data_IF_904825918494
#
_entry.id   IF_904825918494
#
_cell.length_a   1.000
_cell.length_b   1.000
_cell.length_c   1.000
_cell.angle_alpha   90.00
_cell.angle_beta   90.00
_cell.angle_gamma   90.00
#
_symmetry.space_group_name_H-M   'P 1'
#
loop_
_entity.id
_entity.type
_entity.pdbx_description
1 polymer ?
#
# COMPACT_ATOMS: atom_id res chain seq x y z
N UNK A 1 102.21 38.42 0.00
CA UNK A 1 101.57 36.69 -0.09
C UNK A 1 100.02 37.77 -0.19
N UNK A 2 98.89 36.97 -1.05
CA UNK A 2 97.77 37.29 -1.01
C UNK A 2 96.95 36.87 0.31
N UNK A 3 96.34 37.82 1.18
CA UNK A 3 95.47 38.00 2.72
C UNK A 3 94.60 37.40 1.73
N UNK A 4 93.56 36.62 2.56
CA UNK A 4 92.30 35.65 2.31
C UNK A 4 91.52 36.78 2.31
N UNK A 5 90.85 36.84 1.19
CA UNK A 5 89.37 37.77 1.51
C UNK A 5 88.26 36.92 2.21
N UNK A 6 87.43 37.67 3.38
CA UNK A 6 86.88 37.06 4.16
C UNK A 6 85.43 36.78 3.41
N UNK A 7 84.81 35.57 3.68
CA UNK A 7 83.55 35.12 3.03
C UNK A 7 82.62 36.37 3.00
N UNK A 8 81.92 35.86 2.24
CA UNK A 8 80.72 37.27 2.11
C UNK A 8 79.55 36.57 2.51
N UNK A 9 78.61 37.44 3.32
CA UNK A 9 77.28 37.41 3.90
C UNK A 9 76.87 36.54 3.30
N UNK A 10 76.29 36.26 1.94
CA UNK A 10 75.73 35.25 0.77
C UNK A 10 76.38 33.94 1.51
N UNK A 11 77.83 33.45 0.88
CA UNK A 11 78.48 32.19 1.18
C UNK A 11 78.26 31.79 2.27
N UNK A 12 77.96 32.58 3.79
CA UNK A 12 77.66 32.20 5.02
C UNK A 12 76.16 31.81 4.86
N UNK A 13 75.34 32.25 4.68
CA UNK A 13 73.84 32.14 4.72
C UNK A 13 73.67 30.64 3.20
N UNK A 14 74.55 30.84 2.13
CA UNK A 14 73.84 29.55 1.50
C UNK A 14 74.78 27.83 2.41
N UNK A 15 75.71 28.20 3.02
CA UNK A 15 76.40 27.05 3.62
C UNK A 15 75.95 26.55 4.79
N UNK A 16 74.58 28.01 5.26
CA UNK A 16 74.02 27.68 6.59
C UNK A 16 73.09 26.48 6.11
N UNK A 17 72.09 27.12 4.94
CA UNK A 17 71.00 26.64 4.45
C UNK A 17 71.38 24.99 3.95
N UNK A 18 72.38 24.73 3.31
CA UNK A 18 73.12 24.00 3.10
C UNK A 18 72.96 22.60 3.98
N UNK A 19 73.64 23.29 5.18
CA UNK A 19 73.91 22.60 6.35
C UNK A 19 72.38 22.26 7.13
N UNK A 20 71.65 22.96 7.02
CA UNK A 20 70.15 22.61 7.57
C UNK A 20 69.48 21.44 7.00
N UNK A 21 69.29 21.65 5.18
CA UNK A 21 68.84 20.56 4.36
C UNK A 21 69.32 19.63 4.54
N UNK A 22 71.24 18.84 4.80
CA UNK A 22 71.64 17.86 5.01
C UNK A 22 70.66 17.11 6.50
N UNK A 23 70.89 18.36 7.45
CA UNK A 23 70.40 17.93 8.79
C UNK A 23 69.13 17.38 8.93
N UNK A 24 68.48 18.39 8.20
CA UNK A 24 66.63 17.35 7.75
C UNK A 24 66.34 16.06 6.60
N UNK A 25 67.54 16.06 6.00
CA UNK A 25 66.91 14.79 4.85
C UNK A 25 67.86 13.68 6.09
N UNK A 26 68.63 14.40 6.88
CA UNK A 26 69.03 12.77 7.23
C UNK A 26 67.77 12.52 8.81
N UNK A 27 67.32 13.57 9.46
CA UNK A 27 66.39 13.12 10.01
C UNK A 27 65.18 12.12 9.48
N UNK A 28 64.75 12.60 8.21
CA UNK A 28 63.74 12.38 7.45
C UNK A 28 64.26 10.15 7.22
N UNK A 29 65.85 10.23 6.66
CA UNK A 29 66.59 8.97 6.27
C UNK A 29 66.13 8.28 7.39
N UNK A 30 65.99 9.11 8.82
CA UNK A 30 66.24 8.01 9.96
C UNK A 30 64.86 7.48 10.50
N UNK A 31 64.03 8.51 10.20
CA UNK A 31 62.37 8.37 10.52
C UNK A 31 61.53 7.14 9.21
N UNK A 32 62.33 7.66 8.33
CA UNK A 32 62.05 6.45 7.11
C UNK A 32 62.41 4.98 7.15
N UNK A 33 63.71 4.82 7.95
CA UNK A 33 64.34 3.95 8.43
C UNK A 33 63.46 3.26 9.53
N UNK A 34 63.20 3.54 10.22
CA UNK A 34 62.81 3.18 11.85
C UNK A 34 61.13 2.59 11.00
N UNK A 35 60.50 3.59 10.01
CA UNK A 35 59.10 3.05 9.90
C UNK A 35 59.64 1.96 9.16
N UNK A 36 59.82 1.70 8.25
CA UNK A 36 60.62 0.49 7.06
C UNK A 36 60.89 -0.81 8.55
N UNK A 37 61.29 -0.54 9.28
CA UNK A 37 61.73 -1.37 10.23
C UNK A 37 60.39 -1.64 11.22
N UNK A 38 59.96 -0.84 11.55
CA UNK A 38 58.58 -1.18 12.21
C UNK A 38 57.66 -1.92 11.36
N UNK A 39 57.31 -1.30 9.84
CA UNK A 39 56.91 -1.78 9.10
C UNK A 39 56.67 -3.80 8.42
N UNK A 40 58.17 -3.99 8.61
CA UNK A 40 59.13 -5.15 8.67
C UNK A 40 59.00 -6.09 9.55
N UNK A 41 58.90 -5.66 11.10
CA UNK A 41 58.24 -6.41 12.02
C UNK A 41 56.70 -6.79 12.27
N UNK A 42 55.62 -5.75 11.80
CA UNK A 42 54.92 -5.88 11.67
C UNK A 42 54.16 -6.94 10.65
N UNK A 43 54.98 -7.10 9.72
CA UNK A 43 54.31 -7.59 8.53
C UNK A 43 54.57 -9.23 8.93
N UNK A 44 55.72 -9.69 9.83
CA UNK A 44 56.01 -10.75 10.28
C UNK A 44 55.15 -11.41 11.29
N UNK A 45 54.41 -10.43 11.71
CA UNK A 45 53.38 -10.99 13.16
C UNK A 45 51.88 -11.07 12.34
N UNK A 46 51.36 -12.94 12.15
CA UNK A 46 50.25 -12.73 11.23
C UNK A 46 48.97 -11.96 12.20
N UNK A 47 49.39 -11.94 13.37
CA UNK A 47 48.16 -11.16 14.40
C UNK A 47 47.54 -10.01 13.86
N UNK A 48 49.01 -8.99 13.78
CA UNK A 48 49.09 -7.62 13.29
C UNK A 48 48.65 -7.48 11.69
N UNK A 49 48.49 -8.44 11.02
CA UNK A 49 48.32 -8.83 9.50
C UNK A 49 46.79 -8.86 9.50
N UNK A 50 46.32 -9.75 10.52
CA UNK A 50 44.94 -10.14 10.34
C UNK A 50 43.81 -8.87 10.88
N UNK A 51 44.97 -7.97 12.12
CA UNK A 51 44.29 -6.69 12.47
C UNK A 51 43.97 -5.84 11.58
N UNK A 52 45.13 -5.73 10.29
CA UNK A 52 45.24 -4.52 9.67
C UNK A 52 44.14 -5.21 8.25
N UNK A 53 43.85 -6.77 8.20
CA UNK A 53 42.92 -7.16 7.56
C UNK A 53 41.64 -6.93 7.82
N UNK A 54 41.37 -6.79 8.82
CA UNK A 54 39.75 -6.47 9.52
C UNK A 54 39.47 -5.39 9.69
N UNK A 55 40.48 -4.52 10.16
CA UNK A 55 40.57 -2.95 9.99
C UNK A 55 40.06 -2.91 8.70
N UNK A 56 40.47 -2.63 7.54
CA UNK A 56 40.45 -2.93 6.25
C UNK A 56 38.44 -2.97 5.99
N UNK A 57 38.33 -4.14 6.25
CA UNK A 57 37.21 -4.73 5.69
C UNK A 57 36.16 -3.95 6.71
N UNK A 58 36.78 -3.61 8.05
CA UNK A 58 35.66 -2.81 8.71
C UNK A 58 35.73 -1.07 7.38
N UNK A 59 36.56 -0.47 7.52
CA UNK A 59 36.51 0.60 6.62
C UNK A 59 35.42 0.40 5.20
N UNK A 60 35.99 -0.55 4.28
CA UNK A 60 35.55 -0.90 3.39
C UNK A 60 33.38 -1.23 3.67
N UNK A 61 33.27 -1.64 4.83
CA UNK A 61 31.68 -2.06 5.32
C UNK A 61 31.02 -0.69 5.41
N UNK A 62 31.80 0.66 6.44
CA UNK A 62 31.93 1.56 6.32
C UNK A 62 31.68 3.02 5.12
N UNK A 63 32.79 2.43 4.08
CA UNK A 63 32.58 3.46 2.84
C UNK A 63 31.28 2.74 2.02
N UNK A 64 30.84 1.20 1.82
CA UNK A 64 30.38 0.39 1.11
C UNK A 64 31.03 0.00 -0.12
N UNK A 65 30.17 -0.58 -1.28
CA UNK A 65 31.03 -1.41 -2.12
C UNK A 65 30.30 -1.15 -3.32
N UNK A 66 30.57 -0.56 -4.36
CA UNK A 66 29.90 -0.09 -5.62
C UNK A 66 30.08 -1.68 -6.22
N UNK A 67 28.31 -0.96 -6.96
CA UNK A 67 27.97 -2.69 -7.69
C UNK A 67 28.76 -2.79 -8.74
N UNK A 68 28.61 -4.62 -8.76
CA UNK A 68 29.24 -5.28 -9.31
C UNK A 68 28.69 -6.20 -10.11
N UNK A 69 29.12 -6.60 -11.70
CA UNK A 69 28.29 -7.79 -12.36
C UNK A 69 27.61 -8.43 -11.55
N UNK A 70 26.23 -8.58 -10.89
CA UNK A 70 25.66 -9.97 -10.57
C UNK A 70 25.42 -10.04 -9.33
N UNK A 71 26.14 -8.73 -8.42
CA UNK A 71 25.96 -8.18 -7.15
C UNK A 71 25.57 -7.44 -6.89
N UNK A 72 24.34 -6.75 -6.40
CA UNK A 72 23.61 -5.39 -5.90
C UNK A 72 24.88 -4.45 -4.81
N UNK A 73 24.99 -3.64 -4.92
CA UNK A 73 25.59 -2.22 -4.29
C UNK A 73 25.38 -2.92 -2.96
N UNK A 74 26.62 -2.92 -2.21
CA UNK A 74 26.44 -2.86 -1.15
C UNK A 74 26.31 -1.53 0.28
N UNK A 75 25.63 -0.66 0.36
CA UNK A 75 25.68 0.07 0.69
C UNK A 75 26.63 0.36 2.38
N UNK A 76 26.93 1.27 2.31
CA UNK A 76 28.31 1.83 3.82
C UNK A 76 27.17 2.03 5.19
N UNK A 77 28.00 1.83 6.28
CA UNK A 77 27.13 1.68 7.56
C UNK A 77 26.16 3.21 7.00
N UNK A 78 26.95 4.35 7.12
CA UNK A 78 26.34 5.38 7.30
C UNK A 78 24.97 6.27 5.94
N UNK A 79 24.81 4.82 5.13
CA UNK A 79 23.63 5.48 4.39
C UNK A 79 22.74 4.35 4.64
N UNK A 80 23.57 2.99 5.42
CA UNK A 80 22.43 1.99 6.04
C UNK A 80 21.36 2.71 7.50
N UNK A 81 22.52 4.05 7.63
CA UNK A 81 22.09 4.78 9.06
C UNK A 81 21.08 5.82 8.69
N UNK A 82 21.24 6.12 7.63
CA UNK A 82 20.54 7.29 7.08
C UNK A 82 19.16 6.70 6.66
N UNK A 83 18.97 5.61 5.64
CA UNK A 83 18.23 4.89 5.27
C UNK A 83 16.97 4.33 6.45
N UNK A 84 17.43 3.77 7.87
CA UNK A 84 17.03 3.53 8.88
C UNK A 84 16.45 4.62 9.41
N UNK A 85 16.89 5.87 10.18
CA UNK A 85 15.75 6.93 10.11
C UNK A 85 15.15 7.36 9.51
N UNK A 86 15.30 7.11 8.26
CA UNK A 86 13.93 7.76 7.00
C UNK A 86 13.14 6.80 7.21
N UNK A 87 13.19 5.55 7.17
CA UNK A 87 12.10 4.66 7.90
C UNK A 87 11.77 4.67 8.56
N UNK A 88 12.40 5.09 10.06
CA UNK A 88 11.54 4.85 11.18
C UNK A 88 10.76 6.55 11.42
N UNK A 89 10.89 7.42 10.59
CA UNK A 89 10.42 8.79 11.10
C UNK A 89 8.90 8.70 9.89
N UNK A 90 9.45 7.94 8.75
CA UNK A 90 8.06 7.64 7.73
C UNK A 90 6.75 6.52 8.42
N UNK A 91 7.62 5.31 9.61
CA UNK A 91 7.12 4.42 10.06
C UNK A 91 6.06 5.07 11.35
N UNK A 92 6.54 5.87 12.06
CA UNK A 92 6.40 6.98 13.19
C UNK A 92 5.27 7.84 12.66
N UNK A 93 5.39 8.78 11.16
CA UNK A 93 4.04 9.24 10.90
C UNK A 93 2.98 8.42 10.27
N UNK A 94 3.31 7.14 9.99
CA UNK A 94 2.05 6.49 10.13
C UNK A 94 1.19 5.90 10.69
N UNK A 95 2.17 5.81 11.77
CA UNK A 95 1.22 5.16 12.61
C UNK A 95 0.72 6.19 13.76
N UNK A 96 1.00 7.73 13.67
CA UNK A 96 0.16 8.60 13.96
C UNK A 96 -1.03 8.63 13.28
N UNK A 97 -1.10 8.10 11.93
CA UNK A 97 -2.35 8.38 10.64
C UNK A 97 -2.90 7.51 11.62
N UNK A 98 -2.47 6.26 11.45
CA UNK A 98 -3.53 5.24 11.94
C UNK A 98 -4.16 5.34 13.10
N UNK A 99 -2.95 6.37 14.53
CA UNK A 99 -4.05 6.80 15.59
C UNK A 99 -4.87 7.28 15.67
N UNK A 100 -5.01 9.10 14.90
CA UNK A 100 -5.70 9.82 14.60
C UNK A 100 -7.34 9.00 13.48
N UNK A 101 -6.85 7.72 12.95
CA UNK A 101 -8.17 7.34 12.25
C UNK A 101 -8.85 6.45 13.56
N UNK A 102 -7.90 5.60 13.94
CA UNK A 102 -8.75 4.84 15.16
C UNK A 102 -9.47 5.66 16.27
N UNK A 103 -9.05 7.24 16.07
CA UNK A 103 -9.63 8.27 17.51
C UNK A 103 -10.92 8.62 16.59
N UNK A 104 -11.03 8.86 15.06
CA UNK A 104 -11.84 9.39 14.87
C UNK A 104 -12.84 8.15 14.64
N UNK A 105 -12.77 6.81 14.29
CA UNK A 105 -14.29 6.14 14.14
C UNK A 105 -14.07 5.65 15.37
N UNK A 106 -13.27 5.90 16.75
CA UNK A 106 -14.16 6.08 17.92
C UNK A 106 -14.93 7.09 18.45
N UNK A 107 -14.71 7.96 18.01
CA UNK A 107 -16.02 9.37 18.08
C UNK A 107 -17.33 9.39 17.38
N UNK A 108 -16.94 8.17 15.97
CA UNK A 108 -18.18 8.24 15.11
C UNK A 108 -18.84 6.52 15.47
N UNK A 109 -18.13 5.83 16.39
CA UNK A 109 -18.87 4.82 16.97
C UNK A 109 -19.47 5.16 17.76
N UNK A 110 -18.89 5.88 19.15
CA UNK A 110 -19.76 6.78 20.23
C UNK A 110 -21.29 7.50 19.75
N UNK A 111 -21.05 8.09 18.65
CA UNK A 111 -21.96 8.67 18.00
C UNK A 111 -23.28 8.20 17.85
N UNK A 112 -22.46 7.23 16.93
CA UNK A 112 -23.68 6.03 16.93
C UNK A 112 -24.40 5.23 17.52
N UNK A 113 -23.80 4.85 18.78
CA UNK A 113 -24.27 4.38 19.98
C UNK A 113 -24.95 5.00 20.70
N UNK A 114 -24.70 6.45 20.71
CA UNK A 114 -25.28 7.32 20.88
C UNK A 114 -26.99 7.42 20.68
N UNK A 115 -27.04 7.75 19.09
CA UNK A 115 -28.04 7.91 18.29
C UNK A 115 -29.05 6.23 17.92
N UNK A 116 -28.10 5.44 18.84
CA UNK A 116 -28.81 3.95 18.40
C UNK A 116 -29.14 3.86 19.83
N UNK A 117 -28.97 3.84 21.27
CA UNK A 117 -29.11 3.60 22.47
C UNK A 117 -29.44 4.64 23.56
N UNK A 118 -29.46 6.07 22.97
CA UNK A 118 -29.91 7.00 23.46
C UNK A 118 -31.35 6.91 23.27
N UNK A 119 -32.36 7.13 22.03
CA UNK A 119 -33.11 6.77 21.43
C UNK A 119 -33.97 5.48 21.28
N UNK A 120 -33.09 4.90 21.99
CA UNK A 120 -33.35 2.96 21.88
C UNK A 120 -33.70 2.38 20.99
N UNK A 121 -33.21 2.65 19.76
CA UNK A 121 -33.74 2.37 18.44
C UNK A 121 -35.21 2.19 18.34
N UNK A 122 -35.69 3.45 19.36
CA UNK A 122 -37.36 3.71 18.72
C UNK A 122 -37.95 4.06 17.39
N UNK A 123 -36.72 4.98 16.23
CA UNK A 123 -36.62 5.19 15.35
C UNK A 123 -37.12 4.08 14.29
N UNK A 124 -36.03 2.86 14.71
CA UNK A 124 -35.88 1.71 13.56
C UNK A 124 -37.06 0.66 14.32
N UNK A 125 -37.84 0.78 15.34
CA UNK A 125 -39.20 0.01 15.92
C UNK A 125 -39.66 0.79 15.44
N UNK A 126 -40.15 1.97 15.03
CA UNK A 126 -41.33 3.30 14.93
C UNK A 126 -41.61 2.56 13.00
N UNK A 127 -40.21 2.93 12.55
CA UNK A 127 -40.05 2.51 11.01
C UNK A 127 -40.49 1.14 10.55
N UNK A 128 -40.06 -0.17 11.91
CA UNK A 128 -41.09 -1.00 11.79
C UNK A 128 -42.04 -1.31 12.04
N UNK A 129 -42.75 -0.63 12.70
CA UNK A 129 -44.35 -0.74 12.84
C UNK A 129 -44.76 -0.54 11.55
N UNK A 130 -44.54 1.29 11.37
CA UNK A 130 -45.22 1.76 10.31
C UNK A 130 -45.35 0.71 8.81
N UNK A 131 -43.99 0.07 9.12
CA UNK A 131 -44.36 -0.79 7.83
C UNK A 131 -45.02 -2.08 8.00
N UNK A 132 -45.15 -2.67 9.02
CA UNK A 132 -45.80 -3.57 9.18
C UNK A 132 -47.48 -2.94 9.51
N UNK A 133 -47.81 -1.73 9.39
CA UNK A 133 -49.24 -1.09 9.04
C UNK A 133 -49.15 -0.91 7.94
N UNK A 134 -48.56 -0.32 7.25
CA UNK A 134 -48.59 -0.82 5.60
C UNK A 134 -48.86 -2.13 4.95
N UNK A 135 -48.33 -3.02 5.51
CA UNK A 135 -48.12 -4.16 4.75
C UNK A 135 -49.87 -5.14 5.41
N UNK A 136 -50.32 -4.47 6.42
CA UNK A 136 -51.37 -4.93 6.70
C UNK A 136 -52.44 -3.99 5.89
N UNK A 137 -52.67 -2.94 5.61
CA UNK A 137 -53.45 -2.43 4.53
C UNK A 137 -53.28 -2.51 3.40
N UNK A 138 -52.13 -2.96 2.27
CA UNK A 138 -51.89 -3.49 1.11
C UNK A 138 -52.35 -4.57 1.41
N UNK A 139 -52.51 -5.61 2.26
CA UNK A 139 -52.94 -6.71 2.08
C UNK A 139 -54.91 -6.68 2.56
N UNK A 140 -55.14 -5.99 2.66
CA UNK A 140 -56.87 -5.86 3.16
C UNK A 140 -57.54 -5.41 1.96
N UNK A 141 -56.58 -3.91 1.12
CA UNK A 141 -56.61 -3.88 -0.47
C UNK A 141 -56.86 -5.15 -1.33
N UNK A 142 -55.79 -5.70 -1.47
CA UNK A 142 -55.76 -6.99 -2.54
C UNK A 142 -56.69 -7.89 -1.81
N UNK A 143 -57.49 -7.94 -0.63
CA UNK A 143 -58.06 -8.80 -0.07
C UNK A 143 -59.62 -8.32 -0.90
N UNK A 144 -60.21 -7.37 -0.86
CA UNK A 144 -61.20 -6.44 -1.43
C UNK A 144 -61.28 -6.56 -3.11
N UNK A 145 -60.38 -5.86 -3.77
CA UNK A 145 -59.31 -6.84 -5.28
C UNK A 145 -59.87 -7.40 -5.46
N UNK A 146 -59.42 -8.86 -4.35
CA UNK A 146 -59.51 -10.32 -5.16
C UNK A 146 -61.61 -10.43 -4.74
N UNK A 147 -62.12 -10.14 -3.97
CA UNK A 147 -63.32 -10.20 -3.60
C UNK A 147 -64.15 -9.47 -4.58
N UNK A 148 -64.16 -8.55 -5.40
CA UNK A 148 -64.33 -8.09 -6.31
C UNK A 148 -64.11 -8.65 -7.89
N UNK A 149 -63.17 -9.22 -7.84
CA UNK A 149 -62.47 -9.89 -9.22
C UNK A 149 -63.64 -11.10 -9.11
N UNK A 150 -63.85 -12.09 -8.37
CA UNK A 150 -64.36 -13.09 -8.06
C UNK A 150 -66.22 -12.87 -8.20
N UNK A 151 -66.51 -11.93 -7.79
CA UNK A 151 -67.94 -11.10 -7.75
C UNK A 151 -68.03 -11.21 -9.62
N UNK A 152 -66.85 -10.29 -10.22
CA UNK A 152 -67.21 -9.98 -11.68
C UNK A 152 -66.81 -11.55 -12.86
N UNK A 153 -66.31 -12.21 -11.84
CA UNK A 153 -66.37 -13.42 -12.74
C UNK A 153 -67.68 -14.24 -12.70
N UNK A 154 -68.27 -14.18 -11.26
CA UNK A 154 -69.62 -14.89 -11.00
C UNK A 154 -70.55 -14.17 -12.29
N UNK A 155 -70.47 -12.73 -11.94
CA UNK A 155 -71.56 -12.06 -13.14
C UNK A 155 -71.32 -12.21 -14.85
N UNK A 156 -70.20 -12.46 -15.32
CA UNK A 156 -69.41 -13.06 -16.53
C UNK A 156 -70.38 -14.38 -16.81
N UNK A 157 -69.80 -15.26 -15.46
CA UNK A 157 -70.20 -16.87 -15.67
C UNK A 157 -71.83 -16.97 -15.85
N UNK A 158 -72.60 -16.21 -15.07
CA UNK A 158 -74.05 -16.14 -15.16
C UNK A 158 -74.78 -15.00 -16.58
N UNK A 159 -73.80 -14.31 -16.86
CA UNK A 159 -74.33 -14.05 -18.17
C UNK A 159 -73.86 -14.31 -19.52
N UNK A 160 -73.10 -15.39 -19.60
CA UNK A 160 -72.24 -16.10 -20.80
C UNK A 160 -72.65 -17.13 -20.89
N UNK A 161 -72.97 -17.76 -20.03
CA UNK A 161 -73.55 -19.42 -20.02
C UNK A 161 -75.13 -19.35 -20.61
N UNK A 162 -76.38 -18.53 -20.04
CA UNK A 162 -77.34 -18.86 -21.28
C UNK A 162 -76.97 -18.49 -22.48
N UNK A 163 -75.89 -17.29 -23.07
CA UNK A 163 -75.55 -17.21 -24.28
C UNK A 163 -75.19 -18.46 -25.15
N UNK A 164 -74.11 -19.04 -24.73
CA UNK A 164 -73.45 -20.29 -25.27
C UNK A 164 -74.84 -21.44 -25.20
N UNK A 165 -75.74 -21.06 -24.42
CA UNK A 165 -76.62 -22.30 -24.42
C UNK A 165 -77.62 -22.11 -25.62
N UNK A 166 -77.88 -21.11 -26.21
CA UNK A 166 -78.70 -20.65 -27.60
C UNK A 166 -77.74 -20.86 -28.93
N UNK A 167 -76.73 -20.67 -28.84
CA UNK A 167 -75.84 -20.91 -30.02
C UNK A 167 -75.73 -22.63 -30.41
N UNK A 168 -75.95 -23.72 -29.28
CA UNK A 168 -75.96 -25.15 -29.46
C UNK A 168 -77.43 -25.92 -29.77
N UNK A 169 -78.71 -24.66 -29.86
CA UNK A 169 -80.15 -24.69 -30.35
C UNK A 169 -80.46 -24.52 -32.23
N UNK A 170 -79.24 -23.59 -32.73
CA UNK A 170 -79.00 -23.49 -33.49
C UNK A 170 -78.88 -24.15 -35.04
N UNK A 171 -78.04 -24.85 -34.32
CA UNK A 171 -77.23 -25.47 -35.76
C UNK A 171 -77.73 -27.41 -35.90
N UNK A 172 -79.16 -27.40 -35.90
CA UNK A 172 -79.70 -28.24 -36.20
C UNK A 172 -80.97 -28.68 -37.46
N UNK A 173 -81.11 -27.31 -38.07
CA UNK A 173 -82.35 -27.53 -38.94
C UNK A 173 -81.29 -27.44 -40.23
N UNK A 174 -81.28 -28.35 -40.88
CA UNK A 174 -81.94 -28.99 -42.28
C UNK A 174 -81.17 -28.39 -43.66
N UNK A 175 -79.80 -28.98 -43.48
CA UNK A 175 -79.24 -29.38 -45.00
C UNK A 175 -80.02 -30.16 -45.55
N UNK A 176 -80.92 -29.72 -46.01
CA UNK A 176 -81.52 -30.91 -47.58
C UNK A 176 -81.20 -31.45 -48.26
N UNK A 177 -81.13 -31.79 -48.64
CA UNK A 177 -80.25 -33.07 -49.75
C UNK A 177 -80.73 -32.98 -50.93
N UNK A 178 -80.45 -32.05 -51.94
CA UNK A 178 -80.95 -31.64 -53.23
C UNK A 178 -80.42 -33.43 -54.19
N UNK A 179 -81.55 -33.82 -53.91
CA UNK A 179 -81.63 -35.15 -54.91
C UNK A 179 -82.57 -34.65 -55.98
N UNK A 180 -81.34 -34.10 -56.74
CA UNK A 180 -81.95 -34.25 -58.20
C UNK A 180 -81.43 -35.15 -59.04
N UNK A 181 -82.47 -35.89 -59.41
CA UNK A 181 -82.65 -36.96 -59.96
C UNK A 181 -82.83 -36.64 -62.34
N UNK A 182 -81.43 -36.84 -62.88
CA UNK A 182 -81.86 -36.68 -63.82
C UNK A 182 -82.06 -37.52 -64.80
N UNK A 183 -83.29 -38.00 -65.19
CA UNK A 183 -83.59 -39.26 -66.19
C UNK A 183 -84.03 -38.47 -67.13
N UNK A 184 -83.51 -39.21 -68.47
CA UNK A 184 -83.34 -39.22 -69.74
C UNK A 184 -83.03 -37.63 -70.84
#
# INVERSE_FOLDING_TARGET
>A
MPVPTPPSSSDVLLANWAIISFILLFVFGIIAAVLAITWRNVKKNPKVMNLLTNFMQMVEDYTGEPARPGVPERLGWNMRLQNIEVSQTSQTASLRRLEDIQKAHGEQLDSVHHEVNFNHGGSVKDAAVEAKHGVAEVKTEMQELRAGLDTITELISAKVKPLLSIEHTVNHNEVRPIDGTIED
#
